data_IF_664369307697
#
_entry.id   IF_664369307697
#
_cell.length_a   1.000
_cell.length_b   1.000
_cell.length_c   1.000
_cell.angle_alpha   90.00
_cell.angle_beta   90.00
_cell.angle_gamma   90.00
#
_symmetry.space_group_name_H-M   'P 1'
#
loop_
_entity.id
_entity.type
_entity.pdbx_description
1 polymer ?
#
# COMPACT_ATOMS: atom_id res chain seq x y z
N UNK A 1 0.20 21.57 0.42
CA UNK A 1 1.20 21.36 -0.32
C UNK A 1 1.76 20.05 -0.28
N UNK A 2 2.56 18.87 -1.28
CA UNK A 2 2.83 18.04 -1.30
C UNK A 2 4.03 18.19 -1.31
N UNK A 3 5.32 17.46 -0.81
CA UNK A 3 6.54 17.76 -0.70
C UNK A 3 7.28 16.58 -1.50
N UNK A 4 7.49 16.40 -3.11
CA UNK A 4 7.17 15.38 -3.69
C UNK A 4 8.80 15.36 -4.67
N UNK A 5 9.79 14.45 -4.27
CA UNK A 5 11.07 14.56 -4.39
C UNK A 5 11.15 14.75 -6.35
N UNK A 6 12.12 14.99 -6.81
CA UNK A 6 12.24 15.07 -8.45
C UNK A 6 12.41 13.50 -8.55
N UNK A 7 13.23 12.73 -8.06
CA UNK A 7 13.58 11.67 -8.26
C UNK A 7 12.48 10.44 -8.34
N UNK A 8 11.30 11.10 -8.04
CA UNK A 8 10.16 10.38 -7.69
C UNK A 8 9.29 10.01 -8.82
N UNK A 9 8.67 9.04 -9.30
CA UNK A 9 7.84 9.10 -10.25
C UNK A 9 6.21 9.05 -9.83
N UNK A 10 5.46 9.97 -10.12
CA UNK A 10 3.81 9.63 -9.88
C UNK A 10 3.45 10.15 -11.26
N UNK A 11 2.71 9.01 -11.57
CA UNK A 11 1.27 8.97 -12.07
C UNK A 11 0.62 10.50 -12.40
N UNK A 12 0.53 10.86 -13.61
CA UNK A 12 -0.64 11.95 -13.41
C UNK A 12 -1.98 11.80 -13.69
N UNK A 13 -2.18 10.70 -13.58
CA UNK A 13 -3.89 10.10 -13.09
C UNK A 13 -3.97 9.31 -11.61
N UNK A 14 -2.70 9.63 -10.95
CA UNK A 14 -2.92 9.35 -9.54
C UNK A 14 -3.28 10.56 -8.85
N UNK A 15 -4.06 10.10 -7.73
CA UNK A 15 -4.77 11.34 -6.91
C UNK A 15 -3.94 11.72 -5.80
N UNK A 16 -3.79 12.18 -5.29
CA UNK A 16 -2.97 12.63 -4.24
C UNK A 16 -3.67 13.85 -3.24
N UNK A 17 -3.90 13.60 -2.22
CA UNK A 17 -4.18 14.81 -1.21
C UNK A 17 -3.28 15.79 -1.07
N UNK A 18 -3.31 16.19 0.51
CA UNK A 18 -2.43 17.30 0.82
C UNK A 18 -1.48 16.96 1.71
N UNK A 19 -0.37 17.55 1.90
CA UNK A 19 0.64 17.74 3.06
C UNK A 19 1.72 16.41 3.14
N UNK A 20 1.45 15.47 1.70
CA UNK A 20 2.33 14.31 1.88
C UNK A 20 3.85 13.93 1.34
N UNK A 21 4.58 13.89 1.92
CA UNK A 21 5.91 13.36 1.42
C UNK A 21 6.68 12.21 0.86
N UNK A 22 6.91 12.40 -0.20
CA UNK A 22 6.72 11.32 -1.37
C UNK A 22 8.62 11.07 -1.42
N UNK A 23 9.38 10.52 -0.95
CA UNK A 23 10.90 10.35 -1.09
C UNK A 23 11.40 9.86 -2.36
N UNK A 24 12.69 10.07 -2.46
CA UNK A 24 13.45 9.70 -4.03
C UNK A 24 12.64 8.10 -4.36
N UNK A 25 12.48 7.91 -5.76
CA UNK A 25 12.95 6.70 -6.23
C UNK A 25 11.87 5.91 -5.66
N UNK A 26 10.17 6.91 -5.21
CA UNK A 26 8.91 6.11 -4.83
C UNK A 26 8.32 6.09 -6.68
N UNK A 27 7.64 5.38 -6.37
CA UNK A 27 6.73 4.87 -7.81
C UNK A 27 5.09 4.85 -7.58
N UNK A 28 4.42 5.99 -7.68
CA UNK A 28 2.94 6.03 -7.32
C UNK A 28 2.60 5.34 -8.84
N UNK A 29 1.58 4.81 -8.59
CA UNK A 29 1.13 3.64 -10.37
C UNK A 29 -0.51 4.96 -10.75
N UNK A 30 -0.52 4.93 -11.60
CA UNK A 30 -2.16 5.18 -12.10
C UNK A 30 -3.39 4.54 -11.47
N UNK A 31 -4.84 4.44 -11.48
CA UNK A 31 -5.51 4.38 -10.43
C UNK A 31 -5.25 4.14 -8.63
N UNK A 32 -4.00 5.27 -8.42
CA UNK A 32 -4.05 5.23 -7.07
C UNK A 32 -4.78 6.57 -6.42
N UNK A 33 -5.30 6.19 -5.32
CA UNK A 33 -5.75 7.27 -4.52
C UNK A 33 -4.52 7.33 -3.07
N UNK A 34 -4.44 8.40 -3.04
CA UNK A 34 -3.74 8.58 -1.87
C UNK A 34 -4.20 10.11 -0.96
N UNK A 35 -4.50 9.75 0.59
CA UNK A 35 -4.98 10.60 1.01
C UNK A 35 -4.25 11.64 1.45
N UNK A 36 -4.37 12.30 2.66
CA UNK A 36 -3.47 13.69 3.31
C UNK A 36 -2.01 12.27 4.72
N UNK A 37 -1.32 14.15 4.64
CA UNK A 37 -0.34 13.44 5.80
C UNK A 37 0.22 12.56 5.55
N UNK A 38 0.39 11.87 4.46
CA UNK A 38 1.36 10.84 4.25
C UNK A 38 2.62 10.98 3.97
N UNK A 39 3.41 9.83 4.91
CA UNK A 39 5.12 9.99 4.56
C UNK A 39 5.65 8.81 3.82
N UNK A 40 6.06 8.92 2.91
CA UNK A 40 6.22 7.67 2.08
C UNK A 40 8.17 7.72 1.51
N UNK A 41 8.76 6.83 2.19
CA UNK A 41 10.29 7.27 2.48
C UNK A 41 10.85 6.48 1.42
N UNK A 42 12.04 6.37 1.10
CA UNK A 42 12.79 6.36 -0.30
C UNK A 42 12.20 4.84 -1.03
N UNK A 43 12.31 4.67 -1.96
CA UNK A 43 11.92 3.45 -2.54
C UNK A 43 10.61 2.65 -2.33
N UNK A 44 9.28 3.71 -2.12
CA UNK A 44 8.31 3.11 -2.01
C UNK A 44 7.47 3.22 -3.51
N UNK A 45 6.89 1.54 -3.32
CA UNK A 45 5.98 1.58 -4.43
C UNK A 45 4.84 1.18 -4.09
N UNK A 46 3.73 2.44 -4.48
CA UNK A 46 2.32 2.18 -4.67
C UNK A 46 1.72 1.87 -6.05
N UNK A 47 1.13 0.45 -6.23
CA UNK A 47 0.45 0.14 -7.19
C UNK A 47 -0.23 0.69 -7.89
N UNK A 48 -0.82 0.09 -8.89
CA UNK A 48 -2.55 0.25 -9.20
C UNK A 48 -3.51 -0.47 -7.94
N UNK A 49 -4.69 0.12 -8.25
CA UNK A 49 -5.70 0.21 -7.32
C UNK A 49 -5.81 0.51 -5.56
N UNK A 50 -4.28 0.91 -5.20
CA UNK A 50 -4.20 1.62 -3.88
C UNK A 50 -5.56 2.26 -3.39
N UNK A 51 -6.09 2.37 -2.41
CA UNK A 51 -6.88 3.61 -1.77
C UNK A 51 -6.53 3.53 -0.57
N UNK A 52 -5.33 4.33 -0.38
CA UNK A 52 -4.57 4.98 0.90
C UNK A 52 -5.48 6.11 1.71
N UNK A 53 -5.56 6.02 2.88
CA UNK A 53 -6.45 7.15 3.56
C UNK A 53 -5.27 8.08 4.13
N UNK A 54 -5.20 8.62 5.58
CA UNK A 54 -4.25 9.43 6.04
C UNK A 54 -3.27 8.94 7.02
N UNK A 55 -2.26 9.95 7.36
CA UNK A 55 -1.27 9.89 8.18
C UNK A 55 -0.45 8.24 8.40
N UNK A 56 -0.18 7.31 7.00
CA UNK A 56 0.27 6.68 7.30
C UNK A 56 1.98 7.01 7.09
N UNK A 57 2.94 6.01 7.77
CA UNK A 57 4.14 6.58 7.19
C UNK A 57 4.48 4.68 6.42
N UNK A 58 5.35 4.88 5.52
CA UNK A 58 5.70 3.37 4.83
C UNK A 58 7.25 3.84 4.80
N UNK A 59 7.93 2.59 5.25
CA UNK A 59 9.40 2.57 4.85
C UNK A 59 10.03 2.18 3.74
N UNK A 60 11.32 2.41 3.33
CA UNK A 60 11.62 2.06 2.35
C UNK A 60 11.94 0.07 1.77
N UNK A 61 11.14 0.51 0.73
CA UNK A 61 11.41 -0.84 0.06
C UNK A 61 9.69 -1.77 0.05
N UNK A 62 8.91 -0.85 0.54
CA UNK A 62 7.75 -1.44 1.00
C UNK A 62 6.97 -1.25 -0.50
N UNK A 63 6.22 -2.46 -1.05
CA UNK A 63 5.44 -2.41 -1.78
C UNK A 63 3.64 -2.59 -1.98
N UNK A 64 2.88 -1.72 -2.15
CA UNK A 64 1.50 -1.66 -1.80
C UNK A 64 0.56 -1.84 -3.13
N UNK A 65 -0.34 -2.78 -2.88
CA UNK A 65 -1.27 -2.86 -3.83
C UNK A 65 -0.45 -3.66 -5.15
N UNK A 66 0.60 -4.81 -4.27
CA UNK A 66 0.71 -5.79 -5.59
C UNK A 66 0.21 -6.57 -6.15
N UNK A 67 0.25 -7.06 -7.66
CA UNK A 67 -0.45 -7.93 -8.78
C UNK A 67 -0.53 -8.85 -7.48
N UNK A 68 -1.41 -9.93 -7.54
CA UNK A 68 -1.89 -11.15 -6.89
C UNK A 68 -1.15 -12.61 -7.21
N UNK A 69 -0.13 -13.03 -6.17
CA UNK A 69 0.16 -14.46 -6.30
C UNK A 69 -0.62 -15.74 -6.32
N UNK A 70 -1.24 -15.24 -7.43
CA UNK A 70 -2.69 -16.37 -7.86
C UNK A 70 -2.60 -16.52 -9.61
N UNK A 71 -2.26 -17.89 -9.48
CA UNK A 71 -3.05 -18.00 -11.23
C UNK A 71 -3.54 -18.02 -11.62
N UNK A 72 -5.03 -17.86 -11.06
CA UNK A 72 -6.05 -17.50 -11.39
C UNK A 72 -6.35 -16.46 -11.74
N UNK A 73 -5.07 -15.40 -10.94
CA UNK A 73 -5.72 -13.98 -11.65
C UNK A 73 -5.73 -13.50 -13.04
N UNK A 74 -6.11 -12.59 -13.66
CA UNK A 74 -6.40 -12.27 -15.14
C UNK A 74 -6.34 -10.94 -15.55
N UNK A 75 -5.63 -10.24 -14.09
CA UNK A 75 -5.28 -8.67 -14.48
C UNK A 75 -6.50 -7.94 -14.15
N UNK A 76 -7.73 -8.47 -13.17
CA UNK A 76 -9.14 -8.06 -12.82
C UNK A 76 -8.85 -6.40 -12.20
N UNK A 77 -9.93 -5.56 -12.98
CA UNK A 77 -9.62 -4.57 -12.20
C UNK A 77 -10.49 -4.75 -10.77
N UNK A 78 -9.18 -4.88 -9.71
CA UNK A 78 -9.24 -4.90 -7.87
C UNK A 78 -8.57 -3.96 -7.35
N UNK A 79 -8.63 -3.65 -5.82
CA UNK A 79 -8.27 -2.73 -5.18
C UNK A 79 -7.64 -3.61 -4.12
N UNK A 80 -7.07 -1.95 -3.74
CA UNK A 80 -6.53 -2.73 -1.53
C UNK A 80 -6.64 -1.42 -1.05
N UNK A 81 -7.67 -1.35 -0.22
CA UNK A 81 -7.74 -0.45 0.82
C UNK A 81 -6.74 -0.60 2.17
N UNK A 82 -6.18 0.46 2.51
CA UNK A 82 -5.05 1.11 3.35
C UNK A 82 -5.69 2.13 4.01
N UNK A 83 -6.60 2.21 5.50
CA UNK A 83 -7.17 3.10 6.37
C UNK A 83 -6.27 3.97 6.77
N UNK A 84 -6.25 4.50 7.98
CA UNK A 84 -5.45 5.49 8.40
C UNK A 84 -3.96 5.12 9.59
N UNK A 85 -2.92 5.96 9.36
CA UNK A 85 -2.43 5.94 10.76
C UNK A 85 -1.66 4.78 10.99
N UNK A 86 -1.21 4.08 9.80
CA UNK A 86 -0.32 2.26 9.77
C UNK A 86 0.82 3.16 9.70
N UNK A 87 1.58 2.21 10.21
CA UNK A 87 3.00 2.49 10.45
C UNK A 87 3.52 1.11 9.56
N UNK A 88 3.97 0.96 8.40
CA UNK A 88 4.25 -0.09 7.07
C UNK A 88 5.67 -0.15 6.92
N UNK A 89 6.20 -0.89 8.04
CA UNK A 89 7.97 -0.98 7.91
C UNK A 89 8.53 -1.50 6.39
N UNK A 90 9.62 -1.72 6.55
CA UNK A 90 10.83 -2.03 5.13
C UNK A 90 10.07 -3.18 4.91
N UNK A 91 9.88 -3.32 3.73
CA UNK A 91 9.54 -4.05 2.62
C UNK A 91 8.58 -5.09 2.81
N UNK A 92 7.50 -4.46 3.62
CA UNK A 92 6.23 -5.45 3.43
C UNK A 92 5.96 -4.86 2.41
N UNK A 93 4.92 -6.30 1.86
CA UNK A 93 4.08 -5.82 0.61
C UNK A 93 2.57 -6.68 0.94
N UNK A 94 1.66 -5.51 0.19
CA UNK A 94 0.33 -6.30 0.18
C UNK A 94 -0.28 -5.98 -1.28
N UNK A 95 -1.03 -7.48 -1.59
CA UNK A 95 -1.59 -7.61 -2.86
C UNK A 95 -2.62 -6.77 -2.86
N UNK A 96 -3.43 -6.61 -3.63
CA UNK A 96 -4.22 -6.24 -4.33
C UNK A 96 -5.65 -7.14 -4.27
N UNK A 97 -6.85 -7.18 -4.56
CA UNK A 97 -7.27 -7.73 -4.33
C UNK A 97 -7.75 -9.52 -5.65
N UNK A 98 -8.59 -10.10 -5.85
CA UNK A 98 -9.02 -10.96 -6.86
C UNK A 98 -10.40 -11.07 -6.84
N UNK A 99 -10.78 -11.55 -8.37
CA UNK A 99 -12.17 -11.50 -8.80
C UNK A 99 -12.63 -12.50 -7.34
N UNK A 100 -12.18 -13.28 -6.14
CA UNK A 100 -12.70 -13.72 -5.31
C UNK A 100 -13.78 -12.51 -4.27
N UNK A 101 -13.12 -11.91 -4.30
CA UNK A 101 -13.43 -10.66 -3.14
C UNK A 101 -13.44 -9.10 -3.94
N UNK A 102 -12.65 -9.34 -5.26
CA UNK A 102 -12.43 -7.74 -5.38
C UNK A 102 -11.26 -6.98 -4.61
N UNK A 103 -10.85 -7.00 -3.69
CA UNK A 103 -10.52 -6.11 -2.61
C UNK A 103 -9.87 -6.61 -1.49
N UNK A 104 -8.10 -6.30 -1.05
CA UNK A 104 -7.75 -6.27 -0.07
C UNK A 104 -8.41 -4.90 0.83
N UNK A 105 -7.91 -5.15 2.13
CA UNK A 105 -7.98 -4.07 3.22
C UNK A 105 -7.44 -4.83 4.46
N UNK A 106 -6.84 -3.45 4.43
CA UNK A 106 -6.23 -2.78 6.15
C UNK A 106 -6.42 -2.01 6.63
N UNK A 107 -6.97 -2.21 8.02
CA UNK A 107 -7.99 -1.04 8.60
C UNK A 107 -6.83 -0.06 9.16
N UNK A 108 -7.22 0.84 10.59
CA UNK A 108 -6.25 1.95 11.03
C UNK A 108 -5.00 1.30 12.30
N UNK A 109 -4.27 2.47 12.63
CA UNK A 109 -3.64 2.26 13.22
C UNK A 109 -2.98 0.31 14.13
N UNK A 110 -2.05 0.17 12.76
CA UNK A 110 -1.44 -1.32 12.68
C UNK A 110 -0.21 -0.67 12.70
N UNK A 111 0.23 -1.56 13.29
CA UNK A 111 2.37 -1.70 13.05
C UNK A 111 2.02 -3.29 12.17
N UNK A 112 2.77 -2.84 10.68
CA UNK A 112 3.12 -3.91 10.05
C UNK A 112 4.62 -3.71 9.78
N UNK A 113 5.02 -4.80 10.78
CA UNK A 113 6.60 -5.12 10.34
C UNK A 113 7.67 -5.28 9.49
N UNK A 114 9.03 -5.65 9.47
CA UNK A 114 9.54 -5.48 8.56
C UNK A 114 9.49 -7.10 7.86
N UNK A 115 9.56 -6.84 6.50
CA UNK A 115 8.70 -8.14 5.31
C UNK A 115 7.85 -9.03 5.76
N UNK A 116 6.48 -8.32 6.47
CA UNK A 116 5.14 -8.77 6.45
C UNK A 116 4.74 -8.82 5.02
N UNK A 117 3.98 -10.14 4.65
CA UNK A 117 3.30 -9.89 3.24
C UNK A 117 1.81 -10.31 4.04
N UNK A 118 0.58 -9.64 3.16
CA UNK A 118 -0.53 -9.61 3.34
C UNK A 118 -0.81 -10.05 2.03
N UNK A 119 -1.38 -11.33 2.07
CA UNK A 119 -1.86 -11.92 0.09
C UNK A 119 -3.13 -10.88 0.02
N UNK A 120 -3.89 -11.53 -1.29
CA UNK A 120 -4.66 -10.84 -2.09
C UNK A 120 -5.82 -11.41 -1.24
N UNK A 121 -7.24 -10.31 -1.25
CA UNK A 121 -8.56 -10.92 -0.37
C UNK A 121 -8.40 -10.69 0.47
N UNK A 122 -7.00 -10.88 1.48
CA UNK A 122 -7.70 -10.62 3.12
C UNK A 122 -7.86 -9.32 3.63
N UNK A 123 -8.39 -9.71 4.90
CA UNK A 123 -8.42 -8.37 5.98
C UNK A 123 -8.22 -8.51 7.37
N UNK A 124 -7.37 -7.41 7.36
CA UNK A 124 -6.80 -7.03 8.64
C UNK A 124 -7.55 -5.62 9.27
N UNK A 125 -7.82 -5.91 10.41
CA UNK A 125 -8.23 -5.21 10.95
C UNK A 125 -7.39 -3.87 11.68
N UNK A 126 -7.49 -3.38 13.06
CA UNK A 126 -7.32 -2.21 13.39
C UNK A 126 -6.45 -2.69 14.62
N UNK A 127 -5.38 -2.01 15.23
CA UNK A 127 -4.96 -1.91 16.00
C UNK A 127 -3.89 -3.17 16.64
N UNK A 128 -4.00 -3.46 15.40
CA UNK A 128 -2.80 -4.92 15.30
C UNK A 128 -1.38 -4.61 15.10
N UNK A 129 -0.05 -5.63 15.90
CA UNK A 129 0.94 -5.71 15.42
C UNK A 129 1.44 -6.90 14.73
N UNK A 130 1.67 -6.92 13.90
CA UNK A 130 2.43 -7.60 12.76
C UNK A 130 3.42 -8.38 12.83
N UNK A 131 4.20 -9.09 13.40
CA UNK A 131 6.04 -9.32 13.50
C UNK A 131 6.30 -9.31 12.34
N UNK A 132 7.38 -9.46 12.36
CA UNK A 132 8.24 -9.96 11.37
C UNK A 132 8.32 -10.78 10.59
N UNK A 133 8.40 -10.42 8.99
CA UNK A 133 8.39 -11.98 8.28
C UNK A 133 6.71 -12.66 8.21
N UNK A 134 5.90 -11.88 8.77
CA UNK A 134 4.86 -12.88 9.26
C UNK A 134 3.74 -12.95 7.73
N UNK A 135 3.34 -14.32 7.59
CA UNK A 135 2.80 -14.28 6.22
C UNK A 135 1.34 -14.77 5.96
N UNK A 136 0.48 -14.11 5.59
CA UNK A 136 -0.50 -13.79 5.18
C UNK A 136 -0.97 -15.12 3.85
N UNK A 137 -1.51 -15.87 3.67
CA UNK A 137 -1.91 -16.16 2.55
C UNK A 137 -3.54 -16.04 2.78
N UNK A 138 -3.56 -16.07 0.71
CA UNK A 138 -4.80 -15.26 -0.08
C UNK A 138 -6.32 -16.05 0.57
N UNK A 139 -7.03 -15.23 0.64
CA UNK A 139 -8.43 -15.35 1.29
C UNK A 139 -8.45 -15.25 2.40
#
# INVERSE_FOLDING_TARGET
>A
MNQISPLAFVDPDAKLGDNNVIGPFCFIDKNTVLGDNNVLHNGVTINYGARIGNNNEVFPGASLSTKPQDLKFKGEDTECFIGNNNSIRENVTISRGTASKGKTIVGDNNLLMENMHLAHDCVLGSRCIIGNSTKFAGR
#
